data_IF_075591335752
#
_entry.id   IF_075591335752
#
_cell.length_a   1.000
_cell.length_b   1.000
_cell.length_c   1.000
_cell.angle_alpha   90.00
_cell.angle_beta   90.00
_cell.angle_gamma   90.00
#
_symmetry.space_group_name_H-M   'P 1'
#
loop_
_entity.id
_entity.type
_entity.pdbx_description
1 polymer ?
#
# COMPACT_ATOMS: atom_id res chain seq x y z
N UNK A 1 14.62 3.64 0.61
CA UNK A 1 14.65 2.20 1.51
C UNK A 1 13.10 1.50 2.05
N UNK A 2 12.70 0.29 2.31
CA UNK A 2 11.61 0.06 2.62
C UNK A 2 11.21 -0.55 4.14
N UNK A 3 10.49 -0.56 5.38
CA UNK A 3 9.89 -1.33 6.23
C UNK A 3 9.18 -2.09 5.62
N UNK A 4 9.04 -3.18 6.24
CA UNK A 4 7.67 -4.50 6.01
C UNK A 4 7.85 -4.38 4.51
N UNK A 5 8.12 -4.37 3.90
CA UNK A 5 8.66 -4.56 2.64
C UNK A 5 7.37 -5.17 1.81
N UNK A 6 7.41 -6.28 2.66
CA UNK A 6 6.36 -7.33 1.94
C UNK A 6 6.56 -8.17 0.64
N UNK A 7 6.02 -8.21 -0.36
CA UNK A 7 6.51 -8.47 -1.77
C UNK A 7 7.01 -7.13 -2.97
N UNK A 8 7.06 -6.23 -2.22
CA UNK A 8 8.43 -4.87 -2.73
C UNK A 8 7.29 -3.73 -3.33
N UNK A 9 6.30 -3.42 -2.74
CA UNK A 9 5.13 -3.21 -3.57
C UNK A 9 5.42 -1.17 -3.66
N UNK A 10 6.45 -0.73 -2.40
CA UNK A 10 6.85 0.60 -2.50
C UNK A 10 8.48 0.78 -3.01
N UNK A 11 9.16 -0.78 -3.43
CA UNK A 11 10.60 -0.52 -3.79
C UNK A 11 10.07 -0.53 -5.72
N UNK A 12 9.30 -1.29 -5.72
CA UNK A 12 9.21 -1.46 -7.60
C UNK A 12 8.58 0.27 -8.02
N UNK A 13 6.99 0.94 -6.71
CA UNK A 13 6.78 2.43 -7.08
C UNK A 13 8.21 3.80 -7.02
N UNK A 14 9.12 3.40 -6.52
CA UNK A 14 10.17 3.91 -6.24
C UNK A 14 11.65 3.97 -7.29
N UNK A 15 11.16 2.48 -7.58
CA UNK A 15 11.89 2.31 -8.99
C UNK A 15 11.35 2.91 -10.26
N UNK A 16 10.12 2.52 -10.62
CA UNK A 16 9.28 3.56 -11.61
C UNK A 16 9.42 5.03 -11.30
N UNK A 17 9.44 5.65 -10.45
CA UNK A 17 9.53 6.88 -9.98
C UNK A 17 11.23 7.47 -10.27
N UNK A 18 11.80 6.40 -10.51
CA UNK A 18 13.51 7.09 -11.14
C UNK A 18 14.53 7.04 -9.53
N UNK A 19 14.18 6.35 -8.01
CA UNK A 19 14.60 6.11 -7.17
C UNK A 19 15.43 4.65 -7.07
N UNK A 20 16.35 5.03 -6.48
CA UNK A 20 16.79 3.18 -6.29
C UNK A 20 16.43 2.99 -4.91
N UNK A 21 16.18 1.50 -4.62
CA UNK A 21 15.39 0.86 -3.42
C UNK A 21 16.89 0.49 -3.03
N UNK A 22 17.33 1.08 -1.96
CA UNK A 22 18.81 1.35 -1.05
C UNK A 22 18.59 -0.07 0.13
N UNK A 23 17.57 -0.70 0.79
CA UNK A 23 17.73 -1.47 1.68
C UNK A 23 16.12 -1.87 1.72
N UNK A 24 15.88 -3.44 2.19
CA UNK A 24 14.32 -3.25 2.48
C UNK A 24 14.39 -4.27 3.92
N UNK A 25 13.49 -3.87 4.84
CA UNK A 25 13.14 -5.32 6.12
C UNK A 25 12.05 -5.72 6.26
N UNK A 26 11.88 -6.83 6.19
CA UNK A 26 10.88 -7.68 5.69
C UNK A 26 10.94 -9.28 6.52
N UNK A 27 10.52 -9.79 7.37
CA UNK A 27 9.87 -10.97 8.18
C UNK A 27 9.51 -12.03 7.90
N UNK A 28 8.32 -11.78 6.85
CA UNK A 28 8.18 -13.47 6.01
C UNK A 28 8.84 -14.00 5.37
N UNK A 29 9.61 -15.33 5.64
CA UNK A 29 10.06 -15.85 4.64
C UNK A 29 10.10 -15.86 3.19
N UNK A 30 8.78 -16.20 2.64
CA UNK A 30 8.08 -16.13 1.52
C UNK A 30 8.17 -14.56 0.81
N UNK A 31 7.90 -13.94 1.23
CA UNK A 31 8.20 -12.63 0.73
C UNK A 31 9.33 -12.16 0.42
N UNK A 32 10.16 -12.21 1.49
CA UNK A 32 11.39 -12.49 1.41
C UNK A 32 12.02 -12.84 0.47
N UNK A 33 12.00 -14.02 0.17
CA UNK A 33 12.19 -14.95 -0.99
C UNK A 33 11.86 -14.17 -2.74
N UNK A 34 10.47 -13.60 -2.70
CA UNK A 34 9.97 -12.67 -3.82
C UNK A 34 11.27 -11.41 -3.90
N UNK A 35 11.66 -10.83 -2.84
CA UNK A 35 12.30 -9.38 -2.94
C UNK A 35 13.84 -10.38 -3.18
N UNK A 36 14.01 -11.09 -3.38
CA UNK A 36 15.60 -12.31 -3.65
C UNK A 36 15.63 -12.32 -5.25
N UNK A 37 14.25 -12.40 -5.34
CA UNK A 37 14.25 -13.02 -6.86
C UNK A 37 13.74 -11.55 -8.24
N UNK A 38 13.29 -10.55 -7.44
CA UNK A 38 12.73 -9.75 -7.51
C UNK A 38 13.59 -8.35 -7.88
N UNK A 39 14.58 -8.22 -6.31
CA UNK A 39 15.70 -7.62 -6.27
C UNK A 39 17.03 -7.68 -5.74
N UNK A 40 17.40 -8.94 -6.55
CA UNK A 40 19.03 -9.58 -6.24
C UNK A 40 19.91 -8.73 -5.57
N UNK A 41 19.96 -7.71 -5.82
CA UNK A 41 20.99 -6.57 -5.25
C UNK A 41 20.98 -5.79 -3.89
N UNK A 42 19.43 -5.75 -3.45
CA UNK A 42 18.61 -5.19 -2.36
C UNK A 42 19.44 -5.86 -1.39
N UNK A 43 20.03 -4.94 -0.33
CA UNK A 43 20.29 -5.50 1.18
C UNK A 43 19.12 -5.71 1.87
N UNK A 44 18.65 -7.24 2.31
CA UNK A 44 17.66 -7.47 3.05
C UNK A 44 17.47 -8.17 4.47
N UNK A 45 17.58 -7.19 5.35
CA UNK A 45 17.29 -7.14 6.62
C UNK A 45 16.31 -7.92 6.92
N UNK A 46 15.88 -8.67 8.26
CA UNK A 46 15.11 -9.36 8.95
C UNK A 46 13.86 -9.19 9.68
N UNK A 47 14.14 -9.25 10.94
CA UNK A 47 13.07 -8.55 11.79
C UNK A 47 13.31 -6.83 12.39
N UNK A 48 12.57 -6.33 12.09
CA UNK A 48 12.14 -4.72 12.68
C UNK A 48 13.16 -4.26 13.70
N UNK A 49 12.79 -4.99 14.25
CA UNK A 49 12.87 -4.84 16.35
C UNK A 49 14.60 -5.05 16.55
N UNK A 50 15.16 -6.01 15.89
CA UNK A 50 16.60 -6.22 15.73
C UNK A 50 17.28 -5.33 14.88
N UNK A 51 16.83 -4.30 14.12
CA UNK A 51 17.73 -3.62 13.38
C UNK A 51 17.76 -2.30 14.14
N UNK A 52 18.98 -1.75 13.71
CA UNK A 52 19.22 0.01 14.38
C UNK A 52 18.92 0.59 13.12
N UNK A 53 19.42 1.70 13.54
CA UNK A 53 19.34 3.18 12.47
C UNK A 53 20.36 2.92 12.02
N UNK A 54 22.04 2.45 13.08
CA UNK A 54 22.97 2.35 11.80
C UNK A 54 22.76 1.90 11.31
N UNK A 55 22.25 0.37 11.37
CA UNK A 55 22.40 -0.92 10.67
C UNK A 55 21.89 -0.23 9.05
N UNK A 56 21.01 0.86 9.07
CA UNK A 56 19.88 1.17 8.37
C UNK A 56 21.20 1.96 7.44
N UNK A 57 21.20 2.84 7.96
CA UNK A 57 22.49 4.03 7.46
C UNK A 57 23.56 3.55 6.40
N UNK A 58 23.75 2.29 7.03
CA UNK A 58 24.94 1.53 5.96
C UNK A 58 24.37 1.67 4.29
N UNK A 59 23.42 1.71 4.56
CA UNK A 59 22.39 1.90 2.93
C UNK A 59 22.25 2.87 2.25
N UNK A 60 22.44 4.14 3.21
CA UNK A 60 22.22 5.45 2.21
C UNK A 60 23.61 6.41 2.97
N UNK A 61 24.31 6.96 2.01
CA UNK A 61 25.08 8.18 2.55
C UNK A 61 24.68 9.22 3.59
N UNK A 62 23.58 9.75 2.94
CA UNK A 62 23.28 10.37 4.11
C UNK A 62 21.76 10.55 4.28
N UNK A 63 21.55 10.02 5.41
CA UNK A 63 20.11 10.15 5.76
C UNK A 63 18.99 11.45 5.28
N UNK A 64 19.51 12.28 5.64
CA UNK A 64 19.08 13.91 5.07
C UNK A 64 18.17 13.22 3.25
N UNK A 65 18.94 12.90 2.77
CA UNK A 65 18.83 12.64 0.94
C UNK A 65 17.81 11.51 1.16
N UNK A 66 17.61 10.42 2.47
CA UNK A 66 16.98 8.85 2.29
C UNK A 66 15.19 9.62 2.40
N UNK A 67 14.85 8.63 1.32
CA UNK A 67 13.58 8.51 1.28
C UNK A 67 13.13 6.99 1.92
N UNK A 68 12.48 6.89 3.18
CA UNK A 68 11.84 5.94 3.72
C UNK A 68 10.42 5.67 3.24
N UNK A 69 9.90 4.48 3.58
CA UNK A 69 8.40 3.62 3.23
C UNK A 69 8.36 2.35 4.55
N UNK A 70 6.83 2.37 4.65
CA UNK A 70 6.65 1.42 6.04
C UNK A 70 5.15 1.50 5.68
N UNK A 71 4.47 0.19 5.08
CA UNK A 71 3.17 -0.46 5.25
C UNK A 71 3.27 -1.10 6.75
N UNK A 72 3.52 -0.68 7.64
CA UNK A 72 2.92 -1.24 8.69
C UNK A 72 2.46 -2.41 9.05
N UNK A 73 2.02 -3.36 9.93
CA UNK A 73 1.22 -4.16 10.25
C UNK A 73 -0.08 -3.24 11.08
N UNK A 74 -1.43 -3.46 10.34
CA UNK A 74 -2.75 -3.04 10.78
C UNK A 74 -4.02 -4.21 11.12
N UNK A 75 -3.37 -5.04 12.07
CA UNK A 75 -5.09 -6.04 12.18
C UNK A 75 -4.90 -5.77 13.82
N UNK A 76 -4.63 -4.85 14.32
CA UNK A 76 -5.20 -4.53 15.81
C UNK A 76 -6.10 -3.33 15.32
N UNK A 77 -6.11 -2.75 14.70
CA UNK A 77 -6.53 -1.45 13.98
C UNK A 77 -7.82 -1.78 13.38
N UNK A 78 -8.27 -2.41 13.10
CA UNK A 78 -9.58 -2.89 11.81
C UNK A 78 -10.60 -3.10 12.85
N UNK A 79 -11.94 -2.76 12.40
CA UNK A 79 -12.97 -3.06 12.58
C UNK A 79 -13.46 -4.45 12.92
N UNK A 80 -12.46 -5.64 12.47
CA UNK A 80 -12.84 -7.05 12.60
C UNK A 80 -11.15 -7.70 13.04
N UNK A 81 -10.55 -7.20 13.75
CA UNK A 81 -9.95 -7.20 14.66
C UNK A 81 -10.14 -7.21 16.27
N UNK A 82 -9.54 -7.55 17.70
CA UNK A 82 -9.63 -7.08 18.69
C UNK A 82 -9.58 -5.82 19.26
N UNK A 83 -9.58 -4.89 17.76
CA UNK A 83 -9.63 -3.29 18.81
C UNK A 83 -8.59 -3.09 19.82
N UNK A 84 -7.23 -4.03 19.58
CA UNK A 84 -6.22 -3.56 20.74
C UNK A 84 -5.54 -1.98 20.19
N UNK A 85 -6.13 -1.74 19.39
CA UNK A 85 -5.37 -0.37 18.37
C UNK A 85 -3.87 -0.59 18.53
N UNK A 86 -2.96 0.60 18.64
CA UNK A 86 -1.80 0.58 19.27
C UNK A 86 -1.14 -0.10 20.04
N UNK A 87 -1.65 -0.80 21.20
CA UNK A 87 -1.27 -1.39 22.18
C UNK A 87 -1.66 -3.40 21.46
N UNK A 88 -1.67 -3.20 20.71
CA UNK A 88 -2.01 -4.87 19.76
C UNK A 88 -0.06 -5.13 19.49
N UNK A 89 0.10 -6.34 19.88
CA UNK A 89 0.95 -6.63 19.87
C UNK A 89 1.70 -6.48 17.99
N UNK A 90 1.12 -6.50 17.22
CA UNK A 90 1.23 -6.23 15.81
C UNK A 90 1.54 -4.43 15.33
N UNK A 91 0.16 -4.04 15.62
CA UNK A 91 -0.31 -2.35 14.99
C UNK A 91 0.91 -1.45 16.29
N UNK A 92 1.53 -2.32 17.55
CA UNK A 92 2.77 -1.49 18.13
C UNK A 92 3.85 -1.63 17.52
N UNK A 93 3.99 -2.84 16.05
CA UNK A 93 5.16 -2.35 15.67
C UNK A 93 5.38 -0.62 15.34
N UNK A 94 4.80 0.59 15.13
CA UNK A 94 4.37 1.62 15.31
C UNK A 94 5.59 2.58 15.91
N UNK A 95 5.90 1.77 17.03
CA UNK A 95 6.48 2.17 18.11
C UNK A 95 7.93 1.77 17.81
N UNK A 96 8.18 0.55 17.09
CA UNK A 96 9.20 0.18 16.20
C UNK A 96 10.06 0.90 15.02
N UNK A 97 8.39 1.36 14.40
CA UNK A 97 9.13 2.46 13.17
C UNK A 97 9.73 3.68 13.83
N UNK A 98 8.96 3.85 14.87
CA UNK A 98 8.92 5.52 15.62
C UNK A 98 10.72 5.31 16.12
N UNK A 99 10.77 4.34 16.65
CA UNK A 99 12.63 4.62 17.03
C UNK A 99 13.85 4.26 15.76
N UNK A 100 13.13 4.04 14.76
CA UNK A 100 13.89 4.16 13.55
C UNK A 100 13.57 5.10 12.98
N UNK A 101 12.45 6.37 13.19
CA UNK A 101 12.55 7.34 12.94
C UNK A 101 12.98 8.15 13.23
N UNK A 102 13.57 7.89 14.52
CA UNK A 102 14.45 8.99 15.49
C UNK A 102 15.75 8.82 15.15
N UNK A 103 16.56 7.78 15.51
CA UNK A 103 17.72 7.13 14.98
C UNK A 103 18.12 7.65 14.04
N UNK A 104 17.40 7.30 12.79
CA UNK A 104 17.89 7.35 11.17
C UNK A 104 17.40 8.31 10.88
N UNK A 105 16.41 9.69 11.31
CA UNK A 105 16.10 10.78 10.88
C UNK A 105 16.09 11.31 9.64
N UNK A 106 15.40 10.47 8.36
CA UNK A 106 14.95 10.41 7.10
C UNK A 106 14.39 11.37 6.88
N UNK A 107 15.20 12.47 5.66
CA UNK A 107 14.52 13.67 5.25
C UNK A 107 13.29 13.46 4.74
N UNK A 108 12.79 12.34 4.19
CA UNK A 108 11.49 12.11 3.74
C UNK A 108 10.91 10.27 4.10
N UNK A 109 9.73 10.09 4.54
CA UNK A 109 9.29 9.01 4.66
C UNK A 109 7.86 9.11 4.38
N UNK A 110 7.36 8.06 3.98
CA UNK A 110 6.12 7.53 3.71
C UNK A 110 5.36 6.60 4.15
N UNK A 111 4.36 6.48 4.92
CA UNK A 111 3.92 5.37 5.97
C UNK A 111 2.28 4.88 5.28
N UNK A 112 1.74 3.69 5.67
CA UNK A 112 0.26 3.85 4.66
C UNK A 112 -0.13 2.22 6.31
N UNK A 113 -1.59 2.72 6.30
CA UNK A 113 -2.18 2.08 7.26
C UNK A 113 -3.48 1.85 6.83
N UNK A 114 -4.67 1.35 7.59
CA UNK A 114 -5.70 1.38 6.81
C UNK A 114 -6.71 2.68 7.73
N UNK A 115 -8.20 2.91 7.13
CA UNK A 115 -8.71 4.06 7.58
C UNK A 115 -9.26 3.70 8.96
N UNK A 116 -9.38 2.82 9.09
CA UNK A 116 -9.77 2.43 10.55
C UNK A 116 -8.47 3.27 11.86
N UNK A 117 -7.65 3.31 11.41
CA UNK A 117 -6.66 3.89 12.40
C UNK A 117 -7.57 5.37 12.79
N UNK A 118 -7.89 6.24 11.88
CA UNK A 118 -8.34 7.38 12.12
C UNK A 118 -9.77 7.60 13.12
N UNK A 119 -10.46 5.94 13.34
CA UNK A 119 -11.24 6.28 14.55
C UNK A 119 -11.09 5.18 15.70
N UNK A 120 -10.03 4.77 15.63
CA UNK A 120 -9.33 3.80 16.88
C UNK A 120 -9.24 3.97 18.27
N UNK A 121 -9.82 3.81 19.07
CA UNK A 121 -9.46 4.32 20.21
C UNK A 121 -10.17 5.98 20.43
N UNK A 122 -11.15 5.99 19.57
CA UNK A 122 -11.88 7.09 19.80
C UNK A 122 -11.34 8.35 19.14
N UNK A 123 -10.20 7.81 18.03
CA UNK A 123 -9.20 8.81 17.27
C UNK A 123 -7.95 8.81 18.33
N UNK A 124 -7.82 8.53 19.22
CA UNK A 124 -6.56 8.59 20.37
C UNK A 124 -5.07 7.91 19.62
N UNK A 125 -5.44 6.62 19.16
CA UNK A 125 -4.21 5.90 18.19
C UNK A 125 -3.93 7.07 17.02
N UNK A 126 -4.91 7.22 16.23
CA UNK A 126 -4.37 8.41 15.44
C UNK A 126 -3.83 9.54 16.14
N UNK A 127 -4.06 10.36 17.01
CA UNK A 127 -3.54 11.51 17.65
C UNK A 127 -1.71 10.81 18.43
N UNK A 128 -1.93 9.56 18.66
CA UNK A 128 -0.25 9.06 19.24
C UNK A 128 0.42 9.25 18.15
N UNK A 129 -0.01 8.79 16.76
CA UNK A 129 0.42 8.62 15.43
C UNK A 129 1.15 10.06 15.20
N UNK A 130 0.33 11.17 15.03
CA UNK A 130 0.53 12.41 14.79
C UNK A 130 1.19 13.20 15.37
N UNK A 131 1.10 12.80 16.66
CA UNK A 131 1.72 13.68 17.67
C UNK A 131 3.15 13.00 17.76
N UNK A 132 3.68 11.69 17.83
CA UNK A 132 4.97 11.23 18.01
C UNK A 132 5.62 11.90 16.84
N UNK A 133 5.29 11.70 15.29
CA UNK A 133 5.93 11.77 14.45
C UNK A 133 6.14 13.39 14.18
N UNK A 134 4.86 14.61 14.90
CA UNK A 134 5.44 15.60 14.64
C UNK A 134 6.81 15.80 16.00
N UNK A 135 6.53 15.49 16.90
CA UNK A 135 7.53 15.02 18.21
C UNK A 135 8.85 15.26 17.76
N UNK A 136 9.24 14.38 16.59
CA UNK A 136 10.65 13.77 16.07
C UNK A 136 10.89 15.03 14.83
N UNK A 137 10.28 16.30 14.83
CA UNK A 137 10.27 17.12 13.94
C UNK A 137 9.96 17.21 12.80
N UNK A 138 8.81 16.26 12.07
CA UNK A 138 9.07 16.52 10.72
C UNK A 138 7.49 16.97 10.99
N UNK A 139 7.37 17.89 9.62
CA UNK A 139 6.17 18.18 9.09
C UNK A 139 5.06 17.66 8.56
N UNK A 140 3.48 17.02 8.31
CA UNK A 140 3.06 16.15 8.01
C UNK A 140 2.06 16.33 7.16
N UNK A 141 1.65 15.36 6.13
CA UNK A 141 0.44 15.47 5.68
C UNK A 141 -0.16 14.08 5.59
N UNK A 142 -1.65 14.02 5.79
CA UNK A 142 -2.16 12.84 5.67
C UNK A 142 -3.19 12.88 5.12
N UNK A 143 -3.92 11.81 3.88
CA UNK A 143 -4.74 11.49 3.02
C UNK A 143 -5.09 10.27 2.95
N UNK A 144 -6.87 9.85 3.11
CA UNK A 144 -7.00 8.71 2.34
C UNK A 144 -7.62 8.51 1.01
N UNK A 145 -6.54 7.82 0.44
CA UNK A 145 -6.24 7.59 -1.12
C UNK A 145 -7.55 6.16 -1.02
N UNK A 146 -8.61 5.80 -2.61
CA UNK A 146 -8.72 4.79 -2.95
C UNK A 146 -8.07 4.36 -4.26
N UNK A 147 -7.27 3.51 -4.39
CA UNK A 147 -6.56 3.03 -5.59
C UNK A 147 -7.47 2.74 -7.04
N UNK A 148 -8.75 2.40 -6.74
CA UNK A 148 -9.85 3.23 -7.60
C UNK A 148 -9.33 4.44 -8.79
N UNK A 149 -9.18 5.41 -8.21
CA UNK A 149 -8.54 6.80 -8.95
C UNK A 149 -7.26 6.85 -9.41
N UNK A 150 -6.38 5.19 -9.15
CA UNK A 150 -5.62 5.45 -9.85
C UNK A 150 -5.03 4.32 -11.14
N UNK A 151 -5.95 3.90 -11.19
CA UNK A 151 -6.12 2.71 -12.53
C UNK A 151 -6.35 1.43 -12.26
N UNK A 152 -6.41 1.39 -10.79
CA UNK A 152 -6.99 0.19 -9.98
C UNK A 152 -8.15 -0.31 -9.72
N UNK A 153 -8.55 -1.11 -10.85
CA UNK A 153 -10.28 -1.40 -10.74
C UNK A 153 -10.85 -2.14 -9.37
N UNK A 154 -10.10 -1.93 -8.26
CA UNK A 154 -10.82 -2.17 -6.43
C UNK A 154 -10.74 -1.33 -6.13
N UNK A 155 -11.80 -1.63 -4.86
CA UNK A 155 -11.73 -0.64 -3.80
C UNK A 155 -11.03 -0.59 -3.20
N UNK A 156 -9.77 0.00 -2.58
CA UNK A 156 -9.08 -0.32 -1.49
C UNK A 156 -8.48 1.12 -1.12
N UNK A 157 -9.22 1.46 -0.66
CA UNK A 157 -8.94 2.92 0.62
C UNK A 157 -7.92 2.76 1.61
N UNK A 158 -6.89 3.17 1.90
CA UNK A 158 -6.00 3.54 2.54
C UNK A 158 -5.39 4.66 2.73
N UNK A 159 -5.08 4.91 4.21
CA UNK A 159 -4.56 6.18 4.95
C UNK A 159 -2.84 6.05 4.58
N UNK A 160 -2.76 7.29 3.92
CA UNK A 160 -1.17 7.27 3.88
C UNK A 160 -0.92 9.20 4.88
N UNK A 161 0.49 8.67 4.76
CA UNK A 161 1.38 9.96 5.91
C UNK A 161 2.67 10.46 5.35
N UNK A 162 2.83 11.33 4.87
CA UNK A 162 4.02 12.19 4.35
C UNK A 162 4.77 12.79 5.24
N UNK A 163 5.37 12.55 5.48
CA UNK A 163 6.52 13.32 6.59
C UNK A 163 8.26 13.91 6.18
N UNK A 164 8.41 15.30 6.01
CA UNK A 164 9.62 15.63 5.72
C UNK A 164 10.12 16.68 6.65
N UNK A 165 11.34 16.29 6.94
CA UNK A 165 12.37 17.08 8.02
C UNK A 165 13.44 17.93 7.07
N UNK A 166 12.58 18.83 6.61
CA UNK A 166 14.04 19.65 5.82
C UNK A 166 12.57 21.00 5.39
N UNK A 167 12.81 21.37 4.04
CA UNK A 167 12.37 22.99 3.50
C UNK A 167 11.29 21.87 2.97
N UNK A 168 10.86 21.17 2.20
CA UNK A 168 9.86 20.58 1.49
C UNK A 168 8.53 20.68 2.03
N UNK A 169 7.27 20.94 1.17
CA UNK A 169 6.03 20.60 1.80
C UNK A 169 5.53 19.15 1.80
N UNK A 170 5.11 18.14 2.86
CA UNK A 170 4.32 17.20 2.33
C UNK A 170 2.83 17.88 1.53
N UNK A 171 2.08 18.71 2.08
CA UNK A 171 0.75 19.03 1.73
C UNK A 171 1.18 19.24 -0.11
N UNK A 172 1.95 19.86 -0.45
CA UNK A 172 2.05 20.27 -1.89
C UNK A 172 2.27 18.31 -2.56
N UNK A 173 2.41 17.58 -1.98
CA UNK A 173 2.81 16.21 -2.71
C UNK A 173 1.75 15.36 -2.27
N UNK A 174 0.88 15.59 -1.39
CA UNK A 174 -0.06 14.36 -1.28
C UNK A 174 -2.00 15.19 -1.14
N UNK A 175 -2.06 16.43 -1.07
CA UNK A 175 -2.90 17.07 -1.05
C UNK A 175 -3.54 17.92 -2.05
N UNK A 176 -2.59 18.18 -2.94
CA UNK A 176 -2.56 19.10 -4.64
C UNK A 176 -3.14 18.48 -5.13
N UNK A 177 -4.32 18.36 -5.95
CA UNK A 177 -5.40 17.88 -6.77
C UNK A 177 -4.17 18.32 -8.05
N UNK A 178 -4.21 17.19 -9.01
CA UNK A 178 -3.71 17.40 -10.31
C UNK A 178 -4.76 18.30 -10.97
N UNK A 179 -5.11 19.32 -11.09
CA UNK A 179 -5.99 20.10 -11.81
C UNK A 179 -6.00 19.29 -13.16
N UNK A 180 -6.61 18.17 -13.32
CA UNK A 180 -6.82 18.16 -14.97
C UNK A 180 -8.27 18.40 -14.94
N UNK A 181 -8.09 19.18 -15.87
CA UNK A 181 -9.57 20.23 -15.82
C UNK A 181 -10.56 19.12 -16.83
N UNK A 182 -10.84 17.69 -15.99
CA UNK A 182 -12.14 17.65 -16.46
C UNK A 182 -12.80 17.88 -15.72
N UNK A 183 -14.11 18.73 -16.76
CA UNK A 183 -15.42 19.23 -15.83
C UNK A 183 -15.97 18.19 -15.31
N UNK A 184 -16.40 18.44 -14.23
CA UNK A 184 -17.37 17.71 -13.62
C UNK A 184 -18.57 17.29 -14.54
N UNK A 185 -18.34 15.39 -14.71
CA UNK A 185 -19.50 15.40 -14.97
C UNK A 185 -21.13 15.69 -14.43
N UNK A 186 -21.93 16.42 -15.07
CA UNK A 186 -23.28 16.75 -13.94
C UNK A 186 -23.31 16.09 -13.57
N UNK A 187 -24.26 16.38 -12.18
CA UNK A 187 -24.51 15.66 -11.01
C UNK A 187 -25.74 15.22 -11.66
N UNK A 188 -25.83 13.59 -11.51
CA UNK A 188 -27.20 12.86 -11.95
C UNK A 188 -28.21 12.88 -10.69
N UNK A 189 -28.64 13.22 -10.72
CA UNK A 189 -29.67 12.63 -8.93
C UNK A 189 -29.93 11.51 -8.98
N UNK A 190 -29.84 10.63 -7.62
CA UNK A 190 -30.34 9.33 -8.02
C UNK A 190 -32.05 9.30 -8.18
N UNK A 191 -32.07 8.44 -9.80
CA UNK A 191 -33.40 8.24 -10.10
C UNK A 191 -34.26 7.29 -9.15
N UNK A 192 -35.58 7.12 -9.06
CA UNK A 192 -36.60 6.56 -8.03
C UNK A 192 -36.68 5.17 -7.62
N UNK A 193 -36.55 4.96 -6.12
CA UNK A 193 -36.00 3.64 -5.80
C UNK A 193 -36.96 2.90 -6.88
N UNK A 194 -36.33 2.07 -7.89
CA UNK A 194 -37.51 0.83 -8.31
C UNK A 194 -37.43 -0.58 -7.63
N UNK A 195 -38.54 -0.76 -7.19
CA UNK A 195 -39.36 -1.78 -6.44
C UNK A 195 -38.05 -2.98 -6.66
N UNK A 196 -37.93 -3.99 -6.08
CA UNK A 196 -36.92 -4.79 -5.57
C UNK A 196 -37.59 -6.00 -6.32
N UNK A 197 -37.76 -6.57 -7.45
CA UNK A 197 -38.14 -7.83 -7.96
C UNK A 197 -37.65 -8.87 -7.97
N UNK A 198 -37.58 -9.99 -7.98
CA UNK A 198 -37.00 -10.94 -7.88
C UNK A 198 -36.42 -11.08 -9.55
N UNK A 199 -34.61 -11.46 -9.27
CA UNK A 199 -33.57 -11.75 -9.94
C UNK A 199 -33.99 -12.35 -11.30
N UNK A 200 -34.51 -11.64 -12.48
CA UNK A 200 -34.78 -12.03 -13.81
C UNK A 200 -33.77 -11.57 -14.71
N UNK A 201 -33.10 -11.83 -15.39
CA UNK A 201 -32.49 -11.83 -16.78
C UNK A 201 -31.68 -10.37 -17.12
N UNK A 202 -30.42 -11.12 -16.93
CA UNK A 202 -29.70 -9.82 -17.91
C UNK A 202 -29.95 -9.34 -19.26
N UNK A 203 -30.34 -8.40 -19.46
CA UNK A 203 -30.37 -8.08 -21.10
C UNK A 203 -29.53 -8.39 -22.31
N UNK A 204 -29.49 -8.32 -23.23
CA UNK A 204 -28.50 -9.01 -24.28
C UNK A 204 -27.26 -8.60 -24.43
N UNK A 205 -25.90 -9.14 -24.71
CA UNK A 205 -24.77 -9.18 -24.80
C UNK A 205 -24.63 -7.39 -25.56
N UNK A 206 -23.70 -6.90 -25.07
CA UNK A 206 -22.45 -5.91 -25.58
C UNK A 206 -21.32 -6.93 -25.87
N UNK A 207 -20.95 -6.75 -27.06
CA UNK A 207 -20.26 -7.58 -28.12
C UNK A 207 -18.96 -7.11 -27.22
N UNK A 208 -18.67 -7.67 -25.95
CA UNK A 208 -17.15 -7.57 -25.83
C UNK A 208 -16.45 -9.25 -25.34
N UNK A 209 -15.25 -9.83 -26.02
CA UNK A 209 -14.65 -10.61 -25.39
C UNK A 209 -13.94 -10.57 -24.40
N UNK A 210 -14.47 -9.02 -23.85
CA UNK A 210 -13.29 -8.53 -22.44
C UNK A 210 -14.09 -9.54 -20.82
N UNK A 211 -13.46 -10.08 -20.30
CA UNK A 211 -14.06 -10.56 -18.87
C UNK A 211 -14.48 -9.65 -18.25
N UNK A 212 -15.50 -9.07 -17.62
CA UNK A 212 -15.70 -8.13 -16.59
C UNK A 212 -15.57 -8.31 -15.14
N UNK A 213 -14.78 -7.75 -14.44
CA UNK A 213 -14.92 -7.99 -12.99
C UNK A 213 -16.33 -7.83 -12.38
N UNK A 214 -16.49 -8.76 -11.72
CA UNK A 214 -18.02 -9.02 -11.06
C UNK A 214 -17.63 -8.60 -9.47
N UNK A 215 -18.15 -7.63 -8.79
CA UNK A 215 -17.85 -7.27 -7.38
C UNK A 215 -18.58 -8.45 -6.81
N UNK A 216 -17.96 -8.92 -5.28
CA UNK A 216 -18.37 -9.82 -4.76
C UNK A 216 -20.07 -10.28 -4.43
N UNK A 217 -20.22 -11.91 -4.92
CA UNK A 217 -21.51 -11.87 -4.51
C UNK A 217 -21.36 -12.18 -3.06
N UNK A 218 -22.46 -11.16 -2.06
CA UNK A 218 -22.96 -11.40 -1.26
C UNK A 218 -23.20 -13.11 -0.72
N UNK A 219 -23.41 -14.08 -0.71
CA UNK A 219 -23.78 -15.38 0.00
C UNK A 219 -23.73 -15.31 1.48
N UNK A 220 -24.72 -14.92 1.80
CA UNK A 220 -25.45 -14.77 3.07
C UNK A 220 -25.10 -15.87 4.08
N UNK A 221 -24.29 -15.77 4.75
CA UNK A 221 -23.91 -17.25 5.86
C UNK A 221 -23.34 -17.98 5.41
N UNK A 222 -22.43 -18.33 5.90
CA UNK A 222 -21.40 -19.71 6.82
C UNK A 222 -21.17 -20.00 8.21
N UNK A 223 -21.32 -20.00 8.85
CA UNK A 223 -20.54 -20.25 10.13
C UNK A 223 -19.76 -21.72 10.42
N UNK A 224 -18.25 -21.39 10.94
CA UNK A 224 -17.26 -21.93 10.80
C UNK A 224 -16.10 -22.52 10.18
N UNK A 225 -15.09 -21.69 10.15
CA UNK A 225 -14.14 -21.66 9.29
C UNK A 225 -12.93 -20.96 10.10
N UNK A 226 -12.08 -21.21 10.33
CA UNK A 226 -10.89 -20.75 10.99
C UNK A 226 -9.74 -20.44 10.08
N UNK A 227 -10.24 -18.96 9.04
CA UNK A 227 -9.55 -18.28 8.35
C UNK A 227 -8.83 -17.33 8.78
N UNK A 228 -7.31 -16.77 8.81
CA UNK A 228 -7.07 -16.06 9.29
C UNK A 228 -7.12 -14.76 8.88
N UNK A 229 -7.49 -14.03 10.13
CA UNK A 229 -7.87 -12.37 10.32
C UNK A 229 -7.42 -11.70 9.31
N UNK A 230 -7.11 -11.49 8.76
CA UNK A 230 -7.19 -9.96 7.71
C UNK A 230 -8.39 -9.25 7.27
N UNK A 231 -8.86 -8.48 8.16
CA UNK A 231 -9.74 -8.21 7.81
C UNK A 231 -9.73 -6.29 7.76
N UNK A 232 -9.44 -6.10 6.10
CA UNK A 232 -9.73 -4.80 5.44
C UNK A 232 -11.43 -4.92 5.29
N UNK A 233 -11.77 -3.77 5.10
CA UNK A 233 -13.03 -3.14 5.00
C UNK A 233 -13.23 -3.35 3.62
N UNK A 234 -12.42 -4.26 3.13
CA UNK A 234 -12.42 -4.39 2.13
C UNK A 234 -13.42 -5.57 1.22
N UNK A 235 -14.01 -5.63 0.12
CA UNK A 235 -14.73 -6.49 -0.62
C UNK A 235 -13.21 -7.34 -1.47
N UNK A 236 -12.59 -7.82 -1.23
CA UNK A 236 -11.72 -8.37 -1.38
C UNK A 236 -10.82 -9.57 0.24
N UNK A 237 -11.67 -10.56 0.24
CA UNK A 237 -10.97 -11.50 1.25
C UNK A 237 -10.38 -12.13 0.13
N UNK A 238 -8.82 -12.76 0.11
CA UNK A 238 -8.55 -13.49 -0.50
C UNK A 238 -9.25 -14.77 -1.44
N UNK A 239 -9.68 -14.65 -2.71
CA UNK A 239 -10.58 -15.54 -3.36
C UNK A 239 -11.77 -14.89 -3.49
N UNK A 240 -12.48 -13.44 -3.12
CA UNK A 240 -13.98 -13.51 -3.53
C UNK A 240 -14.01 -12.42 -4.97
N UNK A 241 -12.62 -11.68 -5.06
CA UNK A 241 -13.60 -11.04 -6.65
C UNK A 241 -13.59 -12.18 -7.67
N UNK A 242 -14.80 -12.32 -8.39
CA UNK A 242 -14.77 -13.07 -9.19
C UNK A 242 -15.37 -12.61 -10.35
N UNK A 243 -14.81 -13.55 -11.50
CA UNK A 243 -14.95 -12.99 -13.13
C UNK A 243 -15.56 -13.64 -13.52
N UNK A 244 -16.82 -13.14 -14.60
CA UNK A 244 -18.42 -13.66 -15.54
C UNK A 244 -17.53 -13.56 -16.50
N UNK A 245 -17.26 -15.14 -17.40
CA UNK A 245 -16.93 -15.23 -18.62
C UNK A 245 -18.25 -15.97 -19.19
N UNK A 246 -18.23 -16.25 -20.56
CA UNK A 246 -19.36 -16.55 -21.40
C UNK A 246 -19.75 -17.79 -20.68
N UNK A 247 -19.18 -18.60 -19.74
CA UNK A 247 -19.92 -19.97 -19.13
C UNK A 247 -19.76 -20.06 -17.86
N UNK A 248 -18.84 -19.21 -16.96
CA UNK A 248 -18.53 -19.43 -15.52
C UNK A 248 -18.68 -18.52 -14.61
N UNK A 249 -19.04 -18.25 -13.56
CA UNK A 249 -17.99 -16.98 -12.42
C UNK A 249 -17.16 -17.99 -11.77
N UNK A 250 -15.48 -17.39 -11.93
CA UNK A 250 -14.45 -17.84 -11.36
C UNK A 250 -13.80 -16.86 -10.55
N UNK A 251 -13.16 -17.15 -9.84
CA UNK A 251 -11.95 -16.64 -8.94
C UNK A 251 -11.09 -15.85 -9.82
N UNK A 252 -10.38 -14.67 -9.06
CA UNK A 252 -8.95 -14.07 -9.97
C UNK A 252 -8.18 -15.54 -9.68
N UNK A 253 -7.06 -15.78 -10.56
CA UNK A 253 -5.84 -16.30 -10.34
C UNK A 253 -5.10 -15.27 -10.13
N UNK A 254 -4.06 -15.90 -9.33
CA UNK A 254 -2.59 -14.64 -9.14
C UNK A 254 -2.48 -13.75 -10.00
N UNK A 255 -1.97 -14.24 -10.91
CA UNK A 255 -1.53 -13.46 -12.15
C UNK A 255 -2.54 -11.95 -12.54
N UNK A 256 -3.59 -12.38 -12.39
CA UNK A 256 -4.75 -10.81 -12.24
C UNK A 256 -5.02 -10.02 -11.05
N UNK A 257 -4.36 -11.35 -10.03
CA UNK A 257 -4.30 -9.88 -8.65
C UNK A 257 -3.15 -9.34 -8.70
N UNK A 258 -1.86 -9.83 -9.74
CA UNK A 258 -0.93 -8.65 -10.03
C UNK A 258 -0.88 -7.65 -10.33
N UNK A 259 -1.80 -7.80 -11.50
CA UNK A 259 -1.92 -7.00 -12.59
C UNK A 259 -3.72 -5.93 -11.51
N UNK A 260 -4.10 -6.63 -10.80
CA UNK A 260 -5.07 -5.90 -10.13
C UNK A 260 -4.78 -4.75 -9.45
N UNK A 261 -3.05 -5.29 -8.31
CA UNK A 261 -2.24 -4.92 -7.99
C UNK A 261 -1.57 -3.68 -8.53
N UNK A 262 -1.72 -3.57 -9.81
CA UNK A 262 0.23 -3.02 -10.19
C UNK A 262 1.45 -3.64 -10.65
N UNK A 263 1.81 -4.41 -10.01
CA UNK A 263 2.59 -5.56 -10.28
C UNK A 263 2.59 -6.69 -12.08
N UNK A 264 3.61 -6.57 -12.30
CA UNK A 264 4.12 -7.10 -13.39
C UNK A 264 3.76 -8.34 -13.51
N UNK A 265 3.42 -9.26 -14.03
CA UNK A 265 2.98 -10.58 -14.24
C UNK A 265 4.18 -11.37 -13.88
N UNK A 266 3.69 -12.11 -12.83
CA UNK A 266 4.46 -13.46 -12.46
C UNK A 266 5.29 -13.16 -11.43
N UNK A 267 5.50 -11.70 -10.57
CA UNK A 267 5.99 -10.78 -9.56
C UNK A 267 5.99 -11.92 -8.51
N UNK A 268 4.95 -12.49 -8.33
CA UNK A 268 5.03 -13.67 -6.78
C UNK A 268 5.01 -14.85 -7.08
N UNK A 269 5.31 -15.45 -8.53
CA UNK A 269 5.50 -16.83 -8.59
C UNK A 269 6.34 -17.55 -7.99
N UNK A 270 7.38 -16.49 -8.35
CA UNK A 270 8.39 -17.77 -7.08
C UNK A 270 9.18 -17.15 -5.64
N UNK A 271 9.60 -17.56 -5.42
CA UNK A 271 10.28 -17.55 -3.85
C UNK A 271 11.68 -17.98 -3.29
N UNK A 272 12.77 -17.53 -3.50
CA UNK A 272 13.91 -18.07 -3.91
C UNK A 272 14.26 -18.49 -4.80
N UNK A 273 14.09 -18.37 -6.19
CA UNK A 273 13.66 -19.09 -7.48
C UNK A 273 12.28 -21.06 -7.07
N UNK A 274 11.97 -20.69 -6.15
CA UNK A 274 10.88 -21.94 -5.99
C UNK A 274 9.54 -21.48 -6.39
N UNK A 275 9.00 -22.47 -7.39
CA UNK A 275 7.34 -21.76 -7.42
C UNK A 275 6.69 -21.73 -6.27
N UNK A 276 5.57 -20.63 -6.16
CA UNK A 276 4.56 -20.56 -4.70
C UNK A 276 3.39 -21.15 -5.55
N UNK A 277 3.13 -21.45 -4.32
CA UNK A 277 1.27 -22.10 -4.70
C UNK A 277 0.58 -20.47 -4.36
N UNK A 278 -0.77 -20.92 -4.69
CA UNK A 278 -1.92 -19.91 -5.05
C UNK A 278 -1.79 -18.76 -3.38
N UNK A 279 -1.84 -19.70 -2.51
CA UNK A 279 -2.56 -19.24 -1.20
C UNK A 279 -1.48 -17.78 -0.41
N UNK A 280 -0.16 -18.06 -0.62
CA UNK A 280 0.90 -17.12 -0.71
C UNK A 280 0.87 -16.12 -1.34
N UNK A 281 0.84 -16.51 -2.60
CA UNK A 281 0.35 -15.30 -3.46
C UNK A 281 -0.73 -14.23 -3.26
N UNK A 282 -2.03 -14.80 -3.17
CA UNK A 282 -3.00 -13.95 -2.68
C UNK A 282 -2.77 -13.05 -1.11
N UNK A 283 -2.07 -13.94 -0.28
CA UNK A 283 -2.01 -13.45 1.06
C UNK A 283 -0.97 -12.31 0.67
N UNK A 284 0.17 -12.29 0.04
CA UNK A 284 1.30 -11.12 -0.25
C UNK A 284 0.91 -10.27 -0.88
N UNK A 285 0.26 -10.53 -2.16
CA UNK A 285 -0.41 -9.26 -2.40
C UNK A 285 -1.78 -8.56 -2.42
N UNK A 286 -2.05 -9.20 -1.12
CA UNK A 286 -3.67 -8.85 -0.33
C UNK A 286 -3.12 -7.51 0.55
N UNK A 287 -1.61 -7.91 1.27
CA UNK A 287 -1.11 -6.84 2.40
C UNK A 287 -0.12 -5.72 1.56
N UNK A 288 0.06 -6.33 0.49
CA UNK A 288 1.04 -5.14 -0.47
C UNK A 288 0.37 -4.06 -1.00
N UNK A 289 1.04 -2.50 -0.67
CA UNK A 289 0.29 -1.73 -1.34
C UNK A 289 0.40 -1.88 -2.77
N UNK A 290 -1.04 -0.52 -3.12
CA UNK A 290 -1.22 -0.91 -4.64
C UNK A 290 0.00 -0.12 -5.51
N UNK A 291 0.83 -0.27 -6.18
CA UNK A 291 1.74 -0.03 -6.59
C UNK A 291 1.21 1.23 -7.69
N UNK A 292 -0.01 1.30 -8.05
CA UNK A 292 0.00 2.97 -8.50
C UNK A 292 -0.43 3.50 -8.07
N UNK A 293 -0.60 3.82 -6.38
CA UNK A 293 -0.75 4.77 -5.50
C UNK A 293 0.10 5.20 -5.05
N UNK A 294 1.31 3.74 -4.69
CA UNK A 294 2.96 4.11 -4.18
C UNK A 294 3.80 4.76 -5.59
N UNK A 295 3.11 4.58 -6.73
CA UNK A 295 4.09 4.90 -7.64
C UNK A 295 3.33 6.88 -8.13
N UNK A 296 2.12 7.03 -7.70
CA UNK A 296 2.02 8.41 -7.75
C UNK A 296 1.94 9.12 -6.54
N UNK A 297 2.06 8.94 -5.28
CA UNK A 297 3.17 9.51 -4.36
C UNK A 297 4.25 10.11 -4.88
N UNK A 298 4.94 8.67 -5.18
CA UNK A 298 6.37 9.10 -5.27
C UNK A 298 6.85 9.93 -6.09
N UNK A 299 6.42 9.95 -7.71
CA UNK A 299 6.77 10.78 -8.60
C UNK A 299 6.23 12.07 -7.80
N UNK A 300 5.45 12.40 -7.45
CA UNK A 300 5.09 14.06 -6.72
C UNK A 300 6.46 14.16 -5.96
N UNK A 301 6.75 13.79 -5.16
CA UNK A 301 7.32 13.61 -4.11
C UNK A 301 8.85 13.97 -4.92
N UNK A 302 9.57 13.31 -5.46
CA UNK A 302 10.27 13.72 -6.63
C UNK A 302 10.56 14.59 -7.38
N UNK A 303 9.52 15.11 -7.95
CA UNK A 303 9.15 16.54 -8.47
C UNK A 303 9.09 17.46 -7.49
N UNK A 304 8.99 17.45 -6.37
CA UNK A 304 8.51 18.28 -5.55
C UNK A 304 10.03 18.68 -4.66
N UNK A 305 10.99 17.64 -4.48
CA UNK A 305 11.92 17.67 -3.83
C UNK A 305 12.84 18.59 -5.23
N UNK A 306 13.01 18.18 -6.59
CA UNK A 306 13.45 18.60 -7.17
C UNK A 306 13.67 20.14 -7.42
N UNK A 307 12.58 20.63 -7.13
CA UNK A 307 11.92 22.16 -7.28
C UNK A 307 12.33 22.71 -6.26
N UNK A 308 12.60 22.34 -4.81
CA UNK A 308 12.29 22.63 -3.54
C UNK A 308 14.04 22.95 -3.82
N UNK A 309 15.22 22.40 -4.08
CA UNK A 309 16.40 21.70 -3.80
C UNK A 309 16.89 22.29 -5.25
N UNK A 310 16.48 22.69 -6.24
CA UNK A 310 17.55 23.15 -7.94
C UNK A 310 18.10 21.66 -8.30
N UNK A 311 17.95 20.56 -7.60
CA UNK A 311 19.19 19.74 -8.26
C UNK A 311 17.76 19.01 -9.65
N UNK A 312 18.72 18.51 -10.56
CA UNK A 312 18.09 17.82 -11.76
C UNK A 312 17.37 16.47 -10.87
N UNK A 313 18.63 16.18 -10.03
CA UNK A 313 18.64 14.69 -9.91
C UNK A 313 17.57 14.09 -8.59
N UNK A 314 17.30 13.09 -8.56
CA UNK A 314 15.69 13.09 -7.16
C UNK A 314 16.76 12.46 -6.18
N UNK A 315 15.76 12.66 -5.08
CA UNK A 315 16.53 12.19 -4.26
C UNK A 315 17.30 11.06 -3.60
N UNK A 316 18.04 10.60 -2.86
CA UNK A 316 18.86 9.48 -3.02
C UNK A 316 19.67 9.24 -4.00
N UNK A 317 19.70 9.99 -4.79
CA UNK A 317 20.69 9.75 -5.93
C UNK A 317 22.26 9.55 -5.83
N UNK A 318 22.44 8.19 -6.56
CA UNK A 318 23.67 7.64 -6.03
C UNK A 318 24.32 8.00 -7.07
N UNK A 319 24.23 9.09 -8.01
CA UNK A 319 25.54 9.88 -8.43
C UNK A 319 26.19 10.44 -8.27
N UNK A 320 27.39 9.67 -8.60
CA UNK A 320 29.06 10.03 -7.53
C UNK A 320 29.34 10.95 -8.06
N UNK A 321 29.80 12.23 -7.39
CA UNK A 321 30.19 13.49 -7.10
C UNK A 321 31.79 12.84 -6.89
#
# INVERSE_FOLDING_TARGET
MSLFAGVGGFDLAAARAGLTPALAVEIDPAARGVLADRLPSLPLLSDVREVSARDLATAVPDPADCFLTAGWPCQDLSTAGNRAGLDGERSGLFFELLRILDGLRPGWFLLENVPGLLTSNAGRDMGTVVGSLADLGYRLAWRVLDAQGFGVPQRRRRLYFLGHRGAGDPAAVLLEPESGGGRAAPYRPPGPPTAAGPARRAGPARSDTEPVIVGPLQTSRSPRGHGTAGVNDQYVLAGHVRVAGPAAVRRLVPVEYERLQGFPDGWTATSYGNPQGDVPRFTQLGNAAPVPVAEWITRRLVAHHNSTTGRSDPPCSTAKR
#
